data_IF_135028210236
#
_entry.id   IF_135028210236
#
_cell.length_a   1.000
_cell.length_b   1.000
_cell.length_c   1.000
_cell.angle_alpha   90.00
_cell.angle_beta   90.00
_cell.angle_gamma   90.00
#
_symmetry.space_group_name_H-M   'P 1'
#
loop_
_entity.id
_entity.type
_entity.pdbx_description
1 polymer ?
#
# COMPACT_ATOMS: atom_id res chain seq x y z
N UNK A 1 54.32 45.98 19.21
CA UNK A 1 52.87 45.87 18.95
C UNK A 1 52.82 44.61 17.50
N UNK A 2 52.24 43.21 17.96
CA UNK A 2 52.19 42.27 17.30
C UNK A 2 50.47 42.44 16.48
N UNK A 3 50.36 42.16 15.55
CA UNK A 3 49.08 41.75 15.20
C UNK A 3 48.64 40.51 15.19
N UNK A 4 47.32 39.99 15.86
CA UNK A 4 46.69 38.57 15.80
C UNK A 4 46.49 38.11 14.58
N UNK A 5 46.76 36.98 14.13
CA UNK A 5 45.65 36.25 12.94
C UNK A 5 44.74 35.56 13.75
N UNK A 6 43.53 36.13 13.63
CA UNK A 6 42.25 34.88 13.87
C UNK A 6 42.65 34.46 12.52
N UNK A 7 42.35 33.27 12.72
CA UNK A 7 41.80 32.13 11.71
C UNK A 7 40.85 31.83 11.78
N UNK A 8 40.27 31.84 10.34
CA UNK A 8 38.83 31.13 9.62
C UNK A 8 38.68 29.59 9.10
N UNK A 9 38.16 29.14 10.31
CA UNK A 9 37.86 27.74 9.71
C UNK A 9 36.35 27.71 10.07
N UNK A 10 35.63 27.59 9.60
CA UNK A 10 33.99 27.19 9.17
C UNK A 10 33.18 27.37 7.89
N UNK A 11 33.37 26.19 7.32
CA UNK A 11 32.13 26.43 5.95
C UNK A 11 32.69 24.69 5.53
N UNK A 12 32.51 23.53 5.54
CA UNK A 12 32.82 22.82 4.80
C UNK A 12 31.56 21.51 5.20
N UNK A 13 30.60 21.71 6.00
CA UNK A 13 29.63 20.38 6.49
C UNK A 13 28.15 20.39 6.19
N UNK A 14 27.76 21.62 5.60
CA UNK A 14 26.41 21.57 5.17
C UNK A 14 25.66 21.16 4.09
N UNK A 15 26.63 21.09 2.58
CA UNK A 15 26.06 20.11 1.75
C UNK A 15 26.02 19.05 1.12
N UNK A 16 26.30 18.46 2.07
CA UNK A 16 26.41 16.60 2.07
C UNK A 16 25.33 16.09 2.73
N UNK A 17 24.80 17.31 3.55
CA UNK A 17 23.15 16.52 4.43
C UNK A 17 21.81 16.64 2.95
N UNK A 18 21.89 17.89 2.34
CA UNK A 18 20.71 18.18 1.44
C UNK A 18 20.69 17.44 -0.17
N UNK A 19 22.18 16.54 -0.33
CA UNK A 19 22.24 15.93 -1.62
C UNK A 19 21.72 14.27 -1.02
N UNK A 20 21.76 14.31 -0.29
CA UNK A 20 21.98 12.57 0.47
C UNK A 20 20.42 12.44 0.75
N UNK A 21 19.54 13.50 0.98
CA UNK A 21 18.10 13.71 1.20
C UNK A 21 17.35 13.84 -0.26
N UNK A 22 17.75 14.86 -1.37
CA UNK A 22 16.86 14.97 -2.34
C UNK A 22 17.34 13.63 -3.24
N UNK A 23 18.90 12.90 -2.62
CA UNK A 23 18.51 11.48 -4.09
C UNK A 23 17.90 10.45 -3.33
N UNK A 24 17.52 10.26 -1.57
CA UNK A 24 16.89 9.67 -1.93
C UNK A 24 14.72 9.58 -1.56
N UNK A 25 14.66 10.79 -1.47
CA UNK A 25 13.83 11.08 -2.33
C UNK A 25 13.69 10.83 -3.91
N UNK A 26 14.63 10.88 -4.66
CA UNK A 26 14.40 10.39 -6.61
C UNK A 26 14.34 9.12 -6.27
N UNK A 27 15.34 8.29 -5.70
CA UNK A 27 14.84 6.49 -5.65
C UNK A 27 13.97 6.54 -5.23
N UNK A 28 13.11 6.95 -4.31
CA UNK A 28 12.26 6.43 -3.34
C UNK A 28 10.91 6.92 -4.71
N UNK A 29 10.74 7.92 -5.44
CA UNK A 29 9.51 8.20 -6.95
C UNK A 29 9.99 7.13 -7.36
N UNK A 30 11.40 7.42 -7.99
CA UNK A 30 11.68 5.59 -8.81
C UNK A 30 11.21 4.73 -9.00
N UNK A 31 11.38 3.87 -7.48
CA UNK A 31 10.93 2.53 -7.13
C UNK A 31 9.69 3.00 -6.45
N UNK A 32 8.90 3.79 -6.63
CA UNK A 32 6.97 3.82 -6.45
C UNK A 32 6.72 3.84 -7.70
N UNK A 33 7.40 4.27 -8.74
CA UNK A 33 6.89 4.31 -10.62
C UNK A 33 7.46 2.52 -10.95
N UNK A 34 8.19 2.19 -10.55
CA UNK A 34 8.62 0.67 -11.17
C UNK A 34 7.56 0.54 -10.33
N UNK A 35 7.26 -0.41 -9.41
CA UNK A 35 6.10 -0.72 -8.27
C UNK A 35 4.81 -0.72 -9.08
N UNK A 36 4.53 0.55 -9.16
CA UNK A 36 2.99 1.00 -9.80
C UNK A 36 3.06 0.48 -11.11
N UNK A 37 4.28 0.49 -12.33
CA UNK A 37 4.00 0.17 -13.17
C UNK A 37 4.25 -1.45 -13.38
N UNK A 38 4.61 -2.41 -12.72
CA UNK A 38 5.10 -3.57 -12.65
C UNK A 38 3.59 -4.50 -11.87
N UNK A 39 2.42 -3.44 -11.08
CA UNK A 39 1.44 -4.24 -11.02
C UNK A 39 0.51 -3.40 -12.34
N UNK A 40 0.84 -3.06 -12.83
CA UNK A 40 -0.33 -2.72 -14.03
C UNK A 40 -0.80 -1.50 -14.14
N UNK A 41 -0.12 -0.56 -13.52
CA UNK A 41 -0.72 0.72 -13.15
C UNK A 41 -1.38 1.49 -14.34
N UNK A 42 -0.77 1.48 -15.27
CA UNK A 42 -0.75 1.77 -16.88
C UNK A 42 -2.16 1.41 -17.40
N UNK A 43 -2.48 0.03 -16.72
CA UNK A 43 -3.92 -0.08 -17.09
C UNK A 43 -5.29 -0.10 -16.62
N UNK A 44 -4.85 0.75 -15.14
CA UNK A 44 -5.78 1.18 -14.02
C UNK A 44 -7.42 2.30 -14.71
N UNK A 45 -6.49 3.28 -15.71
CA UNK A 45 -7.76 3.84 -15.84
C UNK A 45 -8.35 3.03 -17.32
N UNK A 46 -8.60 1.79 -17.68
CA UNK A 46 -8.91 1.16 -18.31
C UNK A 46 -10.59 0.49 -17.91
N UNK A 47 -10.07 0.00 -16.30
CA UNK A 47 -10.73 -0.65 -15.45
C UNK A 47 -11.91 0.39 -15.29
N UNK A 48 -13.39 -0.59 -15.28
CA UNK A 48 -14.47 0.04 -15.28
C UNK A 48 -15.12 -0.78 -13.88
N UNK A 49 -14.91 -1.96 -13.73
CA UNK A 49 -15.36 -2.77 -12.74
C UNK A 49 -14.44 -3.55 -12.03
N UNK A 50 -14.23 -3.34 -10.61
CA UNK A 50 -13.54 -4.15 -9.93
C UNK A 50 -14.89 -5.27 -9.00
N UNK A 51 -14.91 -6.81 -9.01
CA UNK A 51 -15.06 -7.60 -8.52
C UNK A 51 -14.24 -8.14 -7.42
N UNK A 52 -14.20 -8.60 -6.18
CA UNK A 52 -13.46 -9.27 -5.31
C UNK A 52 -14.77 -10.21 -4.24
N UNK A 53 -13.86 -10.80 -3.59
CA UNK A 53 -14.29 -11.48 -2.19
C UNK A 53 -13.24 -11.57 -1.50
N UNK A 54 -13.35 -10.63 -0.49
CA UNK A 54 -12.03 -10.37 0.82
C UNK A 54 -12.53 -11.30 1.43
N UNK A 55 -11.27 -12.23 2.17
CA UNK A 55 -12.08 -13.31 3.40
C UNK A 55 -10.91 -13.25 4.22
N UNK A 56 -10.99 -13.21 5.45
CA UNK A 56 -9.72 -13.66 6.82
C UNK A 56 -10.41 -14.55 7.30
N UNK A 57 -8.70 -15.66 7.13
CA UNK A 57 -9.10 -16.98 7.93
C UNK A 57 -8.00 -16.74 9.09
N UNK A 58 -7.97 -17.66 10.09
CA UNK A 58 -7.29 -18.28 10.89
C UNK A 58 -7.27 -19.92 11.05
N UNK A 59 -5.80 -20.31 11.13
CA UNK A 59 -6.19 -21.41 11.69
C UNK A 59 -7.24 -22.76 11.01
N UNK A 60 -7.52 -22.12 9.50
CA UNK A 60 -8.11 -22.29 8.63
C UNK A 60 -9.44 -22.52 9.12
N UNK A 61 -9.81 -21.64 10.03
CA UNK A 61 -11.33 -21.45 9.87
C UNK A 61 -11.73 -19.37 9.57
N UNK A 62 -12.69 -19.35 8.68
CA UNK A 62 -12.95 -18.45 8.15
C UNK A 62 -13.44 -17.57 9.55
N UNK A 63 -12.78 -16.39 9.34
CA UNK A 63 -13.07 -15.33 10.65
C UNK A 63 -14.31 -14.04 9.82
N UNK A 64 -14.00 -13.77 8.62
CA UNK A 64 -14.73 -12.74 7.74
C UNK A 64 -14.70 -13.08 6.27
N UNK A 65 -15.94 -12.42 5.64
CA UNK A 65 -15.70 -12.46 4.62
C UNK A 65 -16.63 -11.27 4.06
N UNK A 66 -16.13 -10.20 3.40
CA UNK A 66 -17.03 -9.09 2.25
C UNK A 66 -16.78 -9.55 0.93
N UNK A 67 -17.93 -9.37 -0.15
CA UNK A 67 -18.50 -9.28 -1.63
C UNK A 67 -17.85 -7.82 -1.36
N UNK A 68 -17.15 -7.76 -2.76
CA UNK A 68 -17.16 -6.25 -3.30
C UNK A 68 -17.67 -6.47 -5.00
N UNK A 69 -18.44 -5.43 -5.00
CA UNK A 69 -18.45 -5.16 -6.65
C UNK A 69 -18.62 -3.67 -7.04
N UNK A 70 -17.79 -3.12 -7.16
CA UNK A 70 -17.18 -2.11 -6.93
C UNK A 70 -17.05 -1.19 -8.88
N UNK A 71 -18.50 -0.74 -9.18
CA UNK A 71 -18.24 0.73 -10.13
C UNK A 71 -16.91 1.39 -10.51
N UNK A 72 -15.71 1.46 -10.75
CA UNK A 72 -14.71 2.37 -10.89
C UNK A 72 -14.98 3.64 -11.25
N UNK A 73 -15.66 3.31 -12.06
CA UNK A 73 -15.93 4.48 -13.66
C UNK A 73 -17.18 5.65 -12.48
N UNK A 74 -17.90 5.41 -11.95
CA UNK A 74 -18.89 5.82 -11.34
C UNK A 74 -18.70 5.72 -9.44
N UNK A 75 -17.81 5.49 -9.62
CA UNK A 75 -17.53 5.54 -7.73
C UNK A 75 -18.08 4.98 -6.77
N UNK A 76 -18.61 3.83 -7.25
CA UNK A 76 -19.59 3.49 -6.26
C UNK A 76 -19.60 1.79 -5.90
N UNK A 77 -19.40 1.30 -4.50
CA UNK A 77 -19.53 -0.11 -4.49
C UNK A 77 -20.56 -1.03 -3.65
N UNK A 78 -21.05 -2.06 -4.38
CA UNK A 78 -21.84 -2.49 -3.93
C UNK A 78 -21.00 -3.66 -2.59
N UNK A 79 -21.52 -3.35 -1.18
CA UNK A 79 -20.81 -4.37 -0.37
C UNK A 79 -21.46 -5.63 0.04
N UNK A 80 -21.43 -6.83 0.32
CA UNK A 80 -22.00 -7.90 0.90
C UNK A 80 -21.24 -8.31 2.36
N UNK A 81 -22.01 -8.42 3.37
CA UNK A 81 -21.30 -9.04 4.26
C UNK A 81 -22.28 -9.65 5.87
N UNK A 82 -22.39 -10.38 6.34
CA UNK A 82 -23.28 -11.08 7.55
C UNK A 82 -24.44 -10.85 6.98
N UNK A 83 -25.04 -11.23 6.45
CA UNK A 83 -26.22 -11.16 5.88
C UNK A 83 -26.76 -9.52 5.25
N UNK A 84 -25.73 -8.28 5.80
CA UNK A 84 -26.16 -7.19 4.97
C UNK A 84 -25.97 -6.68 4.15
N UNK A 85 -26.31 -6.10 3.39
CA UNK A 85 -26.03 -5.46 1.62
C UNK A 85 -26.77 -4.20 1.75
N UNK A 86 -25.38 -3.42 1.08
CA UNK A 86 -25.55 -2.37 0.71
C UNK A 86 -24.46 -1.45 -0.20
N UNK A 87 -25.07 -0.86 -1.25
CA UNK A 87 -24.34 0.53 -1.67
C UNK A 87 -23.63 1.50 -1.33
N UNK A 88 -22.60 1.78 -1.28
CA UNK A 88 -21.91 2.98 -1.32
C UNK A 88 -21.12 3.77 -1.79
N UNK A 89 -21.95 5.16 -1.82
CA UNK A 89 -21.06 6.08 -2.78
C UNK A 89 -19.68 6.38 -2.07
N UNK A 90 -18.50 6.00 -2.85
CA UNK A 90 -17.53 6.99 -2.03
C UNK A 90 -16.78 7.74 -2.09
N UNK A 91 -17.30 9.24 -2.83
CA UNK A 91 -17.40 10.32 -2.75
C UNK A 91 -17.96 10.90 -1.59
N UNK A 92 -18.99 10.74 -1.47
CA UNK A 92 -19.90 10.76 -0.22
C UNK A 92 -20.77 9.67 0.61
N UNK A 93 -19.85 9.06 1.02
CA UNK A 93 -20.67 7.85 2.13
C UNK A 93 -21.97 7.99 2.85
N UNK A 94 -22.49 7.35 3.35
CA UNK A 94 -23.78 7.21 4.22
C UNK A 94 -23.37 7.87 5.40
N UNK A 95 -23.59 8.81 6.33
CA UNK A 95 -23.37 8.66 7.26
C UNK A 95 -24.22 7.58 8.62
N UNK A 96 -24.77 7.00 8.22
CA UNK A 96 -25.73 6.12 9.18
C UNK A 96 -24.17 4.84 9.81
N UNK A 97 -24.90 4.40 10.48
CA UNK A 97 -24.08 2.96 10.86
C UNK A 97 -23.40 1.68 9.43
N UNK A 98 -24.96 1.33 8.91
CA UNK A 98 -24.20 0.57 7.85
C UNK A 98 -23.58 0.83 6.70
N UNK A 99 -23.87 2.37 5.98
CA UNK A 99 -22.90 3.47 5.02
C UNK A 99 -21.88 3.31 5.77
N UNK A 100 -21.11 3.99 7.21
CA UNK A 100 -19.79 4.00 7.28
C UNK A 100 -19.04 2.32 7.56
N UNK A 101 -20.02 1.41 7.82
CA UNK A 101 -19.22 -0.02 7.91
C UNK A 101 -19.19 -0.71 6.33
N UNK A 102 -19.25 0.17 5.55
CA UNK A 102 -19.47 -0.25 4.32
C UNK A 102 -18.27 0.47 3.54
N UNK A 103 -18.43 1.97 4.02
CA UNK A 103 -16.91 2.23 3.36
C UNK A 103 -16.07 1.88 4.13
N UNK A 104 -15.88 1.88 5.25
CA UNK A 104 -14.70 1.01 5.57
C UNK A 104 -14.64 -0.14 5.61
N UNK A 105 -14.94 -0.85 5.27
CA UNK A 105 -14.41 -2.36 4.26
C UNK A 105 -14.42 -1.75 2.89
N UNK A 106 -14.81 -1.22 1.75
CA UNK A 106 -14.45 -0.72 0.96
C UNK A 106 -12.81 -0.11 0.72
N UNK A 107 -12.62 0.68 2.36
CA UNK A 107 -10.93 1.05 2.13
C UNK A 107 -10.33 0.05 2.80
N UNK A 108 -10.51 -0.64 3.84
CA UNK A 108 -9.87 -1.48 3.77
C UNK A 108 -9.65 -2.70 2.87
N UNK A 109 -10.63 -3.28 2.58
CA UNK A 109 -10.33 -4.47 1.95
C UNK A 109 -9.78 -4.15 0.42
N UNK A 110 -10.11 -3.14 -0.10
CA UNK A 110 -9.29 -2.98 -1.56
C UNK A 110 -8.27 -2.35 -1.69
N UNK A 111 -7.40 -2.29 -0.25
CA UNK A 111 -6.03 -1.51 -0.05
C UNK A 111 -5.26 -3.15 0.07
N UNK A 112 -5.90 -3.96 1.09
CA UNK A 112 -5.18 -5.21 0.76
C UNK A 112 -4.57 -5.70 -0.62
N UNK A 113 -5.99 -5.55 -1.60
CA UNK A 113 -5.67 -5.71 -2.99
C UNK A 113 -4.91 -5.14 -3.72
N UNK A 114 -4.50 -3.78 -3.27
CA UNK A 114 -4.48 -3.12 -4.72
C UNK A 114 -3.23 -1.30 -3.95
N UNK A 115 -2.59 -2.10 -2.88
CA UNK A 115 -1.97 -0.89 -2.18
C UNK A 115 -0.72 -0.58 -3.31
N UNK A 116 -0.05 -1.41 -4.05
CA UNK A 116 1.16 -1.64 -4.72
C UNK A 116 0.71 -0.44 -5.81
N UNK A 117 -0.30 -0.54 -6.10
CA UNK A 117 -1.19 0.38 -7.36
C UNK A 117 -1.41 1.73 -6.53
N UNK A 118 -1.35 1.92 -5.33
CA UNK A 118 -1.61 3.27 -4.66
C UNK A 118 -0.37 4.45 -4.25
N UNK A 119 0.71 3.26 -4.59
CA UNK A 119 1.86 4.12 -4.16
C UNK A 119 2.27 5.27 -4.76
N UNK A 120 1.75 5.68 -5.51
CA UNK A 120 1.41 6.88 -6.41
C UNK A 120 0.45 7.93 -6.29
N UNK A 121 -0.86 7.74 -4.95
CA UNK A 121 -1.91 8.56 -4.74
C UNK A 121 -1.32 9.92 -4.31
N UNK A 122 -1.96 10.59 -4.48
CA UNK A 122 -2.17 11.75 -3.58
C UNK A 122 -1.92 12.00 -2.10
N UNK A 123 -1.12 12.64 -1.25
CA UNK A 123 -0.76 12.58 0.23
C UNK A 123 -0.76 10.94 0.64
N UNK A 124 0.27 10.23 -0.36
CA UNK A 124 1.20 8.92 0.23
C UNK A 124 2.46 9.51 0.68
N UNK A 125 3.37 9.44 1.44
CA UNK A 125 4.77 10.00 1.46
C UNK A 125 5.59 8.94 0.93
N UNK A 126 6.56 8.92 0.36
CA UNK A 126 7.45 7.60 0.08
C UNK A 126 8.57 7.75 1.02
N UNK A 127 9.96 7.21 1.31
CA UNK A 127 11.18 7.02 1.90
C UNK A 127 11.36 5.54 1.28
N UNK A 128 12.73 5.97 0.47
CA UNK A 128 13.45 4.81 0.17
C UNK A 128 14.46 3.98 1.71
N UNK A 129 14.69 3.24 2.44
CA UNK A 129 15.12 2.52 3.41
C UNK A 129 16.25 1.83 3.48
N UNK A 130 17.16 1.25 1.61
CA UNK A 130 17.58 0.65 1.21
C UNK A 130 16.98 -0.48 0.99
N UNK A 131 18.74 -1.81 0.88
CA UNK A 131 17.91 -2.93 0.50
C UNK A 131 18.04 -4.04 1.75
N UNK A 132 17.14 -4.31 2.18
CA UNK A 132 16.82 -5.43 3.24
C UNK A 132 16.84 -7.17 2.76
N UNK A 133 17.28 -8.27 3.40
CA UNK A 133 17.39 -9.63 2.98
C UNK A 133 16.01 -10.09 3.51
N UNK A 134 14.55 -10.43 2.64
CA UNK A 134 13.82 -11.45 2.81
C UNK A 134 13.54 -12.41 1.90
N UNK A 135 13.47 -13.68 2.68
CA UNK A 135 14.04 -15.07 2.00
C UNK A 135 14.56 -15.66 0.98
N UNK A 136 16.03 -15.49 1.71
CA UNK A 136 16.94 -15.07 0.96
C UNK A 136 17.15 -14.16 -0.75
N UNK A 137 16.62 -13.13 -0.49
CA UNK A 137 16.46 -11.87 -1.86
C UNK A 137 16.70 -10.98 -0.93
N UNK A 138 17.81 -9.76 -1.38
CA UNK A 138 18.11 -8.50 -0.97
C UNK A 138 16.74 -8.31 -2.00
N UNK A 139 15.54 -7.56 -0.99
CA UNK A 139 14.90 -6.54 -1.52
C UNK A 139 15.22 -5.10 -1.36
N UNK A 140 14.55 -4.49 -2.22
CA UNK A 140 14.20 -2.92 -2.28
C UNK A 140 13.30 -2.22 -1.22
N UNK A 141 13.73 -1.66 -0.21
CA UNK A 141 12.41 -1.45 0.55
C UNK A 141 11.53 0.30 0.64
N UNK A 142 10.56 -0.11 0.82
CA UNK A 142 9.79 1.62 0.40
C UNK A 142 8.82 1.25 1.64
N UNK A 143 8.96 2.45 2.16
CA UNK A 143 8.22 2.86 3.42
C UNK A 143 7.16 3.98 2.77
N UNK A 144 6.00 3.75 3.34
CA UNK A 144 4.45 4.34 3.05
C UNK A 144 4.18 5.07 4.65
N UNK A 145 3.82 6.38 4.25
CA UNK A 145 3.16 7.02 5.36
C UNK A 145 2.37 7.88 5.17
N UNK A 146 0.79 8.11 5.51
CA UNK A 146 -0.36 8.68 5.32
C UNK A 146 -0.86 9.84 6.10
N UNK A 147 -0.34 11.19 5.52
CA UNK A 147 -0.64 12.87 6.44
C UNK A 147 -2.13 12.35 7.06
N UNK A 148 -2.75 12.48 5.79
CA UNK A 148 -4.42 12.87 6.39
C UNK A 148 -5.41 12.18 5.55
N UNK A 149 -4.94 10.86 4.70
CA UNK A 149 -5.22 9.97 3.60
C UNK A 149 -5.73 8.29 4.50
N UNK A 150 -7.44 8.26 4.36
CA UNK A 150 -7.56 6.54 4.81
C UNK A 150 -7.94 6.53 6.20
N UNK A 151 -8.34 5.83 6.63
CA UNK A 151 -9.23 5.64 7.85
C UNK A 151 -8.18 5.39 8.69
N UNK A 152 -6.76 5.07 9.11
CA UNK A 152 -5.62 5.07 9.82
C UNK A 152 -4.71 6.32 9.49
N UNK A 153 -5.22 7.57 9.98
CA UNK A 153 -3.90 8.07 9.33
C UNK A 153 -2.61 8.22 10.50
N UNK A 154 -1.51 7.82 10.50
CA UNK A 154 -0.33 7.75 11.25
C UNK A 154 0.17 6.35 11.20
N UNK A 155 -0.87 5.25 10.42
CA UNK A 155 -0.21 3.88 10.31
C UNK A 155 0.61 3.94 8.96
N UNK A 156 1.80 3.05 9.06
CA UNK A 156 2.81 3.03 8.25
C UNK A 156 2.86 1.63 7.35
N UNK A 157 3.82 1.62 6.08
CA UNK A 157 3.66 0.16 5.56
C UNK A 157 5.22 0.48 5.29
N UNK A 158 6.15 -0.91 5.46
CA UNK A 158 6.99 -0.83 4.79
C UNK A 158 7.10 -2.07 3.54
N UNK A 159 7.21 -1.69 2.29
CA UNK A 159 6.70 -2.57 1.18
C UNK A 159 8.58 -3.50 0.60
N UNK A 160 8.61 -4.30 1.07
CA UNK A 160 9.61 -5.17 0.63
C UNK A 160 10.01 -5.68 -1.05
N UNK A 161 10.42 -5.18 -2.00
CA UNK A 161 9.74 -5.27 -3.36
C UNK A 161 11.19 -6.55 -4.06
N UNK A 162 10.89 -6.90 -5.16
CA UNK A 162 11.33 -8.04 -5.53
C UNK A 162 12.51 -7.09 -6.79
N UNK A 163 13.49 -6.99 -6.60
CA UNK A 163 14.42 -5.97 -7.58
C UNK A 163 14.49 -6.27 -8.68
N UNK A 164 14.04 -7.65 -9.47
CA UNK A 164 13.84 -8.02 -11.03
C UNK A 164 12.53 -7.75 -10.97
N UNK A 165 11.72 -8.00 -10.36
CA UNK A 165 10.36 -7.92 -11.19
C UNK A 165 9.40 -6.78 -10.73
N UNK A 166 9.79 -5.88 -9.58
CA UNK A 166 9.76 -4.97 -8.93
C UNK A 166 7.93 -4.94 -8.38
N UNK A 167 7.34 -6.63 -8.69
CA UNK A 167 6.72 -6.54 -7.37
C UNK A 167 6.69 -6.67 -6.20
N UNK A 168 5.87 -6.54 -5.21
CA UNK A 168 5.78 -6.45 -3.58
C UNK A 168 5.90 -8.12 -3.49
N UNK A 169 7.16 -8.51 -2.62
CA UNK A 169 7.07 -9.66 -2.01
C UNK A 169 6.22 -9.84 -0.53
N UNK A 170 6.42 -8.63 0.20
CA UNK A 170 5.79 -8.97 1.56
C UNK A 170 5.64 -7.35 1.96
N UNK A 171 5.44 -7.50 3.07
CA UNK A 171 5.06 -6.04 3.78
C UNK A 171 5.01 -5.69 5.24
N UNK A 172 5.59 -5.02 6.04
CA UNK A 172 5.44 -4.45 7.66
C UNK A 172 4.78 -3.43 7.44
N UNK A 173 3.34 -4.07 8.37
CA UNK A 173 2.37 -2.83 8.46
C UNK A 173 2.93 -2.54 10.01
N UNK A 174 2.76 -1.58 10.06
CA UNK A 174 3.06 -0.64 11.26
C UNK A 174 2.19 -0.28 11.88
N UNK A 175 0.93 -0.33 12.28
CA UNK A 175 -0.38 0.36 13.21
C UNK A 175 0.99 1.50 14.12
N UNK A 176 -0.03 2.84 14.49
CA UNK A 176 0.91 3.59 15.29
C UNK A 176 0.62 3.13 16.85
N UNK A 177 -0.32 2.21 17.29
CA UNK A 177 -0.30 2.23 18.72
C UNK A 177 -0.28 0.12 18.71
N UNK A 178 0.36 -0.42 18.09
CA UNK A 178 0.28 -1.85 17.84
C UNK A 178 1.19 -2.55 17.38
N UNK A 179 1.69 -3.67 17.64
CA UNK A 179 2.67 -4.53 17.38
C UNK A 179 3.20 -4.60 15.28
N UNK A 180 4.40 -4.68 15.32
CA UNK A 180 4.29 -4.59 13.36
C UNK A 180 3.90 -5.65 13.14
N UNK A 181 3.34 -5.97 12.53
CA UNK A 181 2.61 -7.06 11.59
C UNK A 181 3.10 -7.55 10.04
N UNK A 182 4.28 -8.25 10.11
CA UNK A 182 4.60 -8.82 8.97
C UNK A 182 4.07 -9.87 8.24
N UNK A 183 3.55 -9.45 6.98
CA UNK A 183 3.10 -10.30 5.92
C UNK A 183 2.99 -10.29 4.06
N UNK A 184 3.19 -11.55 3.78
CA UNK A 184 3.59 -11.99 2.42
C UNK A 184 2.52 -11.64 1.13
N UNK A 185 3.17 -11.40 0.42
CA UNK A 185 2.62 -10.93 -1.38
C UNK A 185 2.51 -12.00 -1.92
N UNK A 186 1.42 -13.18 -2.30
CA UNK A 186 1.67 -14.13 -2.59
C UNK A 186 0.88 -14.31 -3.99
N UNK A 187 0.67 -15.17 -4.65
CA UNK A 187 -0.48 -15.81 -5.67
C UNK A 187 -1.06 -14.66 -6.76
N UNK A 188 -0.08 -14.21 -7.36
CA UNK A 188 0.18 -12.94 -8.07
C UNK A 188 -0.66 -13.82 -9.57
N UNK A 189 -1.72 -13.05 -9.82
CA UNK A 189 -2.48 -13.40 -11.06
C UNK A 189 -2.72 -11.97 -12.10
N UNK A 190 -3.23 -12.36 -13.04
CA UNK A 190 -3.36 -11.38 -14.21
C UNK A 190 -4.79 -10.84 -14.07
N UNK A 191 -5.52 -9.49 -14.01
CA UNK A 191 -6.54 -8.83 -14.05
C UNK A 191 -7.11 -8.06 -14.80
N UNK A 192 -6.83 -8.43 -15.88
CA UNK A 192 -7.45 -7.03 -17.15
C UNK A 192 -5.59 -6.31 -17.28
N UNK A 193 -5.05 -7.04 -16.93
CA UNK A 193 -3.22 -6.52 -17.12
C UNK A 193 -2.75 -5.93 -16.15
N UNK A 194 -3.59 -5.74 -14.76
CA UNK A 194 -3.22 -5.58 -13.18
C UNK A 194 -2.69 -6.94 -12.43
N UNK A 195 -1.66 -6.78 -12.09
CA UNK A 195 -0.65 -7.96 -11.26
C UNK A 195 -1.09 -7.69 -9.79
N UNK A 196 -2.36 -8.88 -9.15
CA UNK A 196 -2.73 -8.57 -7.65
C UNK A 196 -2.61 -9.40 -7.47
N UNK A 197 -1.76 -9.67 -5.92
CA UNK A 197 -1.59 -10.27 -4.98
C UNK A 197 -3.13 -11.22 -4.78
N UNK A 198 -3.24 -12.27 -4.83
CA UNK A 198 -4.24 -13.08 -3.69
C UNK A 198 -4.62 -13.09 -2.60
N UNK A 199 -3.29 -13.61 -2.39
CA UNK A 199 -2.79 -14.22 -0.89
C UNK A 199 -2.10 -12.96 0.23
N UNK A 200 -2.28 -13.05 1.81
CA UNK A 200 -0.96 -12.69 2.46
C UNK A 200 -1.26 -13.15 3.59
N UNK A 201 -0.07 -14.30 4.09
CA UNK A 201 0.16 -14.77 5.14
C UNK A 201 0.71 -13.69 6.26
N UNK A 202 0.18 -14.08 7.51
CA UNK A 202 0.53 -13.35 8.56
C UNK A 202 0.65 -14.40 9.88
N UNK A 203 1.64 -15.31 9.76
CA UNK A 203 1.69 -16.85 10.99
C UNK A 203 0.92 -16.77 11.77
N UNK A 204 0.02 -17.49 10.66
CA UNK A 204 -1.24 -18.74 10.76
C UNK A 204 -2.74 -17.18 10.57
N UNK A 205 -2.70 -16.48 10.29
CA UNK A 205 -3.44 -15.90 10.03
C UNK A 205 -3.61 -15.47 8.64
N UNK A 206 -4.58 -15.50 7.86
CA UNK A 206 -4.32 -15.43 6.35
C UNK A 206 -5.42 -14.09 5.88
N UNK A 207 -4.98 -13.34 4.83
CA UNK A 207 -6.09 -12.50 3.90
C UNK A 207 -6.37 -13.04 2.78
N UNK A 208 -7.16 -13.89 2.01
CA UNK A 208 -7.35 -14.15 0.65
C UNK A 208 -8.27 -13.45 0.10
N UNK A 209 -8.01 -13.43 -0.91
CA UNK A 209 -9.27 -13.19 -2.52
C UNK A 209 -9.53 -13.58 -3.21
N UNK A 210 -11.02 -14.42 -3.53
CA UNK A 210 -11.77 -14.70 -4.24
C UNK A 210 -12.28 -14.09 -5.47
N UNK A 211 -12.87 -15.30 -6.50
CA UNK A 211 -13.57 -14.29 -7.80
C UNK A 211 -13.27 -13.04 -8.25
N UNK A 212 -12.00 -12.82 -8.14
CA UNK A 212 -11.28 -11.50 -8.88
C UNK A 212 -11.80 -11.10 -10.23
N UNK A 213 -12.09 -10.21 -10.50
CA UNK A 213 -12.47 -9.75 -11.60
C UNK A 213 -12.48 -8.24 -11.84
N UNK A 214 -11.27 -8.01 -12.86
CA UNK A 214 -11.34 -6.57 -13.47
C UNK A 214 -11.75 -6.73 -14.72
N UNK A 215 -12.87 -5.40 -15.43
CA UNK A 215 -13.84 -5.45 -16.29
C UNK A 215 -13.37 -3.78 -16.95
#
# INVERSE_FOLDING_TARGET
MKPSVVGFVALLFVQCVCFAADESDAKAQQLAREVWKASGGENWNKISRLQFTFIVEQDGKQLAAAEHDWDVKNGTDHVKWKGKEVTVKLAAPAQDEDGKAAYARWVNDSYWLLAPLKVLDPGVKRVYEGEKEMDGVACETLRLSFEQVGLTPGDQYVLYIDPQTKLVRSWDYIPKAETIMHGSWDKYGDFAGLKLATEHNFGGKMIRFENVKAM
#
